data_IF_987904673885
#
_entry.id   IF_987904673885
#
_cell.length_a   1.000
_cell.length_b   1.000
_cell.length_c   1.000
_cell.angle_alpha   90.00
_cell.angle_beta   90.00
_cell.angle_gamma   90.00
#
_symmetry.space_group_name_H-M   'P 1'
#
loop_
_entity.id
_entity.type
_entity.pdbx_description
1 polymer ?
#
# COMPACT_ATOMS: atom_id res chain seq x y z
N UNK A 1 4.25 -55.53 -28.36
CA UNK A 1 4.26 -55.75 -26.88
C UNK A 1 4.61 -55.29 -26.15
N UNK A 2 4.99 -54.42 -25.17
CA UNK A 2 3.79 -53.35 -24.55
C UNK A 2 3.45 -51.71 -24.90
N UNK A 3 2.40 -51.26 -25.15
CA UNK A 3 1.99 -50.26 -25.34
C UNK A 3 2.78 -48.74 -24.67
N UNK A 4 2.91 -47.69 -25.15
CA UNK A 4 2.23 -46.71 -25.74
C UNK A 4 1.34 -45.68 -24.96
N UNK A 5 2.37 -44.66 -24.75
CA UNK A 5 1.61 -42.88 -24.65
C UNK A 5 1.97 -42.57 -25.54
N UNK A 6 1.10 -41.64 -26.81
CA UNK A 6 0.96 -40.48 -27.34
C UNK A 6 0.70 -39.23 -26.98
N UNK A 7 1.31 -38.32 -26.09
CA UNK A 7 1.00 -37.16 -26.30
C UNK A 7 0.59 -36.60 -25.05
N UNK A 8 1.19 -35.02 -24.65
CA UNK A 8 0.31 -34.10 -23.72
C UNK A 8 0.51 -34.45 -22.47
N UNK A 9 1.61 -34.82 -22.14
CA UNK A 9 2.43 -33.76 -20.77
C UNK A 9 2.31 -32.44 -20.58
N UNK A 10 0.60 -32.23 -20.39
CA UNK A 10 0.59 -30.42 -20.03
C UNK A 10 0.46 -30.46 -18.49
N UNK A 11 2.37 -30.33 -18.43
CA UNK A 11 2.91 -29.66 -16.98
C UNK A 11 1.84 -28.38 -16.92
N UNK A 12 0.94 -28.45 -16.18
CA UNK A 12 0.34 -27.73 -15.45
C UNK A 12 0.68 -27.03 -15.17
N UNK A 13 1.72 -27.33 -13.74
CA UNK A 13 2.52 -26.61 -13.05
C UNK A 13 3.89 -25.43 -13.49
N UNK A 14 4.34 -25.80 -14.99
CA UNK A 14 5.05 -25.10 -15.74
C UNK A 14 4.21 -24.24 -16.46
N UNK A 15 2.94 -24.09 -17.23
CA UNK A 15 1.95 -23.53 -17.99
C UNK A 15 1.40 -22.36 -16.46
N UNK A 16 1.47 -22.58 -15.10
CA UNK A 16 0.92 -22.02 -13.77
C UNK A 16 2.04 -20.62 -13.66
N UNK A 17 3.24 -21.26 -14.01
CA UNK A 17 4.20 -20.35 -13.79
C UNK A 17 4.75 -19.60 -14.67
N UNK A 18 4.69 -20.10 -15.94
CA UNK A 18 4.63 -18.72 -16.68
C UNK A 18 3.15 -17.69 -16.39
N UNK A 19 2.54 -17.92 -16.66
CA UNK A 19 0.80 -17.10 -16.57
C UNK A 19 0.77 -16.71 -14.97
N UNK A 20 1.44 -16.87 -14.17
CA UNK A 20 1.62 -16.42 -12.76
C UNK A 20 3.69 -15.26 -12.79
N UNK A 21 3.18 -14.82 -14.25
CA UNK A 21 4.24 -13.40 -14.17
C UNK A 21 3.55 -12.40 -12.84
N UNK A 22 4.48 -12.09 -11.84
CA UNK A 22 4.51 -11.42 -11.02
C UNK A 22 3.79 -9.63 -11.95
N UNK A 23 2.41 -10.14 -10.94
CA UNK A 23 1.69 -8.30 -11.40
C UNK A 23 2.80 -7.10 -11.58
N UNK A 24 2.81 -6.92 -12.85
CA UNK A 24 3.76 -6.22 -12.98
C UNK A 24 3.58 -4.76 -11.96
N UNK A 25 2.25 -4.36 -11.47
CA UNK A 25 1.63 -3.38 -10.86
C UNK A 25 1.07 -3.04 -9.89
N UNK A 26 1.83 -4.01 -8.71
CA UNK A 26 1.70 -3.80 -7.41
C UNK A 26 2.00 -1.98 -7.32
N UNK A 27 1.55 -1.41 -7.65
CA UNK A 27 1.04 0.21 -7.17
C UNK A 27 1.17 0.86 -5.89
N UNK A 28 2.95 0.36 -5.65
CA UNK A 28 3.30 0.66 -3.92
C UNK A 28 3.04 2.22 -3.49
N UNK A 29 2.32 2.10 -2.82
CA UNK A 29 2.04 3.48 -1.95
C UNK A 29 3.13 4.26 -1.27
N UNK A 30 3.64 5.26 -1.35
CA UNK A 30 4.92 6.18 -0.85
C UNK A 30 4.09 6.28 0.71
N UNK A 31 5.15 5.77 1.77
CA UNK A 31 4.65 6.08 2.89
C UNK A 31 5.59 7.13 3.21
N UNK A 32 4.79 7.96 4.64
CA UNK A 32 5.75 9.02 4.78
C UNK A 32 5.43 9.47 6.59
N UNK A 33 6.47 9.03 7.05
CA UNK A 33 6.57 8.97 8.86
C UNK A 33 6.78 10.51 8.93
N UNK A 34 5.78 11.40 9.62
CA UNK A 34 5.60 12.40 10.86
C UNK A 34 6.21 12.60 11.90
N UNK A 35 7.15 12.57 12.99
CA UNK A 35 7.57 12.36 14.36
C UNK A 35 8.45 13.32 14.87
N UNK A 36 7.98 13.46 15.97
CA UNK A 36 8.70 14.32 16.91
C UNK A 36 9.62 13.71 18.13
N UNK A 37 10.13 13.98 18.80
CA UNK A 37 10.62 14.00 20.31
C UNK A 37 9.69 14.43 20.92
N UNK A 38 9.30 15.46 21.11
CA UNK A 38 8.59 16.40 21.80
C UNK A 38 7.07 16.57 21.34
N UNK A 39 6.47 16.68 23.01
CA UNK A 39 4.80 16.70 22.35
C UNK A 39 4.69 18.60 22.22
N UNK A 40 3.27 18.63 21.33
CA UNK A 40 2.99 20.33 21.05
C UNK A 40 3.84 20.58 19.96
N UNK A 41 4.44 20.31 19.37
CA UNK A 41 5.29 20.92 17.97
C UNK A 41 4.47 20.99 16.86
N UNK A 42 3.05 20.60 16.90
CA UNK A 42 2.16 20.46 15.84
C UNK A 42 2.51 19.74 14.78
N UNK A 43 3.41 18.27 15.32
CA UNK A 43 3.32 17.20 14.17
C UNK A 43 2.12 17.01 13.22
N UNK A 44 0.87 16.66 13.61
CA UNK A 44 -0.56 16.46 13.44
C UNK A 44 -1.21 17.48 12.77
N UNK A 45 -1.15 19.02 12.87
CA UNK A 45 -1.30 19.88 12.10
C UNK A 45 -0.69 19.89 10.63
N UNK A 46 1.56 19.56 10.56
CA UNK A 46 1.84 19.24 9.67
C UNK A 46 1.37 17.81 8.73
N UNK A 47 0.88 17.56 9.61
CA UNK A 47 0.60 15.58 8.77
C UNK A 47 -1.01 15.64 7.92
N UNK A 48 -1.87 16.82 8.63
CA UNK A 48 -3.33 17.38 8.18
C UNK A 48 -2.75 18.26 6.38
N UNK A 49 -2.51 18.89 6.83
CA UNK A 49 -2.08 20.10 5.85
C UNK A 49 -1.39 19.62 4.67
N UNK A 50 -0.26 18.55 4.87
CA UNK A 50 0.54 17.78 4.10
C UNK A 50 -0.24 16.94 3.26
N UNK A 51 -1.47 16.11 3.60
CA UNK A 51 -2.41 15.10 3.21
C UNK A 51 -3.20 15.90 2.82
N UNK A 52 -3.65 16.77 2.68
CA UNK A 52 -4.72 17.85 2.08
C UNK A 52 -3.99 18.51 1.13
N UNK A 53 -2.88 18.55 0.51
CA UNK A 53 -2.39 19.56 -0.54
C UNK A 53 -2.26 18.24 -1.12
N UNK A 54 -1.64 17.13 -1.06
CA UNK A 54 -1.64 15.86 -1.67
C UNK A 54 -2.57 15.93 -2.32
N UNK A 55 -3.81 15.81 -1.59
CA UNK A 55 -5.16 15.59 -2.33
C UNK A 55 -5.51 16.58 -3.03
N UNK A 56 -5.23 17.77 -3.15
CA UNK A 56 -6.06 19.12 -4.22
C UNK A 56 -4.51 18.46 -5.41
N UNK A 57 -3.49 18.15 -5.00
CA UNK A 57 -2.38 17.93 -6.15
C UNK A 57 -3.15 16.37 -7.01
N UNK A 58 -4.42 15.97 -6.84
CA UNK A 58 -5.26 14.63 -7.31
C UNK A 58 -4.61 13.22 -6.66
N UNK A 59 -3.66 13.36 -5.99
CA UNK A 59 -3.46 12.04 -4.98
C UNK A 59 -4.67 11.54 -4.59
N UNK A 60 -4.33 10.10 -4.21
CA UNK A 60 -4.75 8.87 -3.10
C UNK A 60 -4.33 9.20 -1.57
N UNK A 61 -4.26 10.10 -0.86
CA UNK A 61 -4.01 9.81 0.37
C UNK A 61 -4.76 8.83 1.62
N UNK A 62 -4.08 8.81 2.07
CA UNK A 62 -4.23 8.01 3.77
C UNK A 62 -3.80 8.22 4.70
N UNK A 63 -4.14 9.26 5.67
CA UNK A 63 -3.12 9.34 6.98
C UNK A 63 -4.11 8.42 7.95
N UNK A 64 -2.85 8.51 8.75
CA UNK A 64 -2.74 7.34 9.97
C UNK A 64 -2.28 8.13 11.37
N UNK A 65 -3.09 8.64 12.08
CA UNK A 65 -2.73 8.75 13.55
C UNK A 65 -2.01 7.81 14.71
N UNK A 66 -1.72 7.71 14.65
CA UNK A 66 -0.61 6.61 15.75
C UNK A 66 -0.21 7.18 17.32
N UNK A 67 -1.25 8.61 17.42
CA UNK A 67 -1.28 9.19 18.57
C UNK A 67 -2.18 8.67 19.63
N UNK A 68 -2.23 7.32 19.92
CA UNK A 68 -3.27 6.54 21.17
C UNK A 68 -3.93 7.22 22.26
N UNK A 69 -3.00 8.51 22.52
CA UNK A 69 -3.39 8.90 23.96
C UNK A 69 -4.47 10.88 23.44
N UNK A 70 -4.28 11.18 22.49
CA UNK A 70 -4.58 12.45 22.17
C UNK A 70 -4.95 12.46 20.94
N UNK A 71 -6.05 11.57 20.62
CA UNK A 71 -5.98 11.61 18.76
C UNK A 71 -6.80 13.48 18.68
N UNK A 72 -5.97 13.74 17.87
CA UNK A 72 -6.68 15.55 17.38
C UNK A 72 -7.08 15.60 15.81
N UNK A 73 -6.86 14.22 15.30
CA UNK A 73 -7.28 14.77 13.79
C UNK A 73 -9.21 14.41 13.24
N UNK A 74 -9.55 13.84 14.30
CA UNK A 74 -11.15 14.05 14.44
C UNK A 74 -11.50 15.50 14.83
N UNK A 75 -11.06 15.97 15.24
CA UNK A 75 -11.28 17.28 15.99
C UNK A 75 -10.49 18.69 14.98
N UNK A 76 -9.54 17.83 13.87
CA UNK A 76 -8.81 18.96 13.08
C UNK A 76 -9.61 18.64 12.45
N UNK A 77 -10.25 17.56 11.78
CA UNK A 77 -11.25 17.22 10.64
C UNK A 77 -12.77 17.78 10.88
N UNK A 78 -13.17 18.09 11.99
CA UNK A 78 -14.25 18.73 11.94
C UNK A 78 -15.48 17.64 13.09
#
# INVERSE_FOLDING_TARGET
>A
MIAGEPNGGNDQAANWRQNSKPCPDLHEAKTIAIASGKGGVGKSNVALNFSLELLNHGNKVLLFDLDIGMGNLDILLG
#
